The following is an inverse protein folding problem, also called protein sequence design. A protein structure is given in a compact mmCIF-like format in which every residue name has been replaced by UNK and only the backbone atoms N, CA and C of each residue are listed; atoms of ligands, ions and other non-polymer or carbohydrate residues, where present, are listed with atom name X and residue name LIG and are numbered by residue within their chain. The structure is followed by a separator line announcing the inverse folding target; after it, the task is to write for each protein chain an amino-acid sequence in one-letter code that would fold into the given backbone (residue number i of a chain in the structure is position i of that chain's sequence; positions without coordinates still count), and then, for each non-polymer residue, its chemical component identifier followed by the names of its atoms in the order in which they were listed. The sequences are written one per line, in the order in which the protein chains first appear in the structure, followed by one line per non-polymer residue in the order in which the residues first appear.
data_IF_820047757691
#
_entry.id   IF_820047757691
#
_cell.length_a   1.000
_cell.length_b   1.000
_cell.length_c   1.000
_cell.angle_alpha   90.00
_cell.angle_beta   90.00
_cell.angle_gamma   90.00
#
_symmetry.space_group_name_H-M   'P 1'
#
loop_
_entity.id
_entity.type
_entity.pdbx_description
1 polymer ?
#
# COMPACT_ATOMS: atom_id res chain seq x y z
N UNK A 1 -17.34 -7.94 -1.21
CA UNK A 1 -17.53 -8.25 0.37
C UNK A 1 -18.73 -7.38 0.93
N UNK A 2 -18.89 -6.05 0.68
CA UNK A 2 -20.29 -5.95 0.96
C UNK A 2 -21.71 -6.84 0.56
N UNK A 3 -21.78 -7.41 -0.62
CA UNK A 3 -23.22 -8.36 -0.73
C UNK A 3 -22.82 -9.51 0.19
N UNK A 4 -21.69 -10.09 0.55
CA UNK A 4 -21.39 -11.44 1.19
C UNK A 4 -21.39 -11.57 2.47
N UNK A 5 -20.19 -10.49 2.99
CA UNK A 5 -20.04 -10.40 4.52
C UNK A 5 -19.76 -8.60 4.94
N UNK A 6 -21.06 -8.01 5.04
CA UNK A 6 -20.93 -6.53 5.18
C UNK A 6 -20.74 -6.33 6.56
N UNK A 7 -20.61 -7.62 7.78
CA UNK A 7 -19.83 -7.86 9.01
C UNK A 7 -18.50 -7.62 8.98
N UNK A 8 -18.06 -8.11 8.33
CA UNK A 8 -16.23 -8.33 7.78
C UNK A 8 -15.57 -6.69 7.40
N UNK A 9 -16.69 -6.19 6.52
CA UNK A 9 -16.81 -5.24 5.52
C UNK A 9 -16.13 -4.05 6.62
N UNK A 10 -17.30 -3.73 7.60
CA UNK A 10 -17.29 -2.94 8.70
C UNK A 10 -15.69 -2.78 9.69
N UNK A 11 -15.43 -3.68 9.72
CA UNK A 11 -13.65 -3.95 10.57
C UNK A 11 -13.08 -3.47 9.32
N UNK A 12 -12.97 -3.54 7.99
CA UNK A 12 -12.02 -2.82 7.24
C UNK A 12 -12.11 -1.33 7.03
N UNK A 13 -13.19 -0.57 7.71
CA UNK A 13 -13.65 0.69 7.82
C UNK A 13 -12.58 0.91 9.25
N UNK A 14 -12.07 0.42 9.81
CA UNK A 14 -11.93 0.28 11.19
C UNK A 14 -10.41 0.76 10.89
N UNK A 15 -9.91 1.78 12.23
CA UNK A 15 -8.32 2.04 12.43
C UNK A 15 -7.72 0.33 12.19
N UNK A 16 -6.53 0.26 11.61
CA UNK A 16 -5.67 -1.01 11.49
C UNK A 16 -4.42 -0.52 11.39
N UNK A 17 -3.86 -1.04 12.58
CA UNK A 17 -2.18 -1.07 12.52
C UNK A 17 -1.67 -1.36 11.15
N UNK A 18 -0.72 -0.65 10.73
CA UNK A 18 0.50 -1.36 9.57
C UNK A 18 1.70 -0.67 9.67
N UNK A 19 2.54 -1.03 10.10
CA UNK A 19 4.23 -0.63 10.23
C UNK A 19 4.26 -0.07 8.82
N UNK A 20 5.32 0.88 9.55
CA UNK A 20 6.23 2.02 8.90
C UNK A 20 7.40 1.19 8.18
N UNK A 21 7.71 -0.02 8.87
CA UNK A 21 9.00 -0.17 8.19
C UNK A 21 10.57 -0.11 8.33
N UNK A 22 10.46 1.24 9.90
CA UNK A 22 11.85 2.11 9.92
C UNK A 22 11.37 3.02 8.96
N UNK A 23 10.46 3.92 8.24
CA UNK A 23 10.28 4.67 7.59
C UNK A 23 9.56 5.48 8.67
N UNK A 24 9.96 6.00 9.84
CA UNK A 24 8.99 6.55 10.69
C UNK A 24 9.71 8.05 10.88
N UNK A 25 8.86 8.90 10.47
CA UNK A 25 8.93 10.42 10.57
C UNK A 25 8.95 10.91 12.32
N UNK A 26 9.91 12.16 12.51
CA UNK A 26 9.91 12.37 13.78
C UNK A 26 8.44 12.77 14.56
N UNK A 27 8.06 12.05 15.61
CA UNK A 27 6.75 12.73 16.76
C UNK A 27 6.11 11.49 15.99
N UNK A 28 6.27 10.33 15.72
CA UNK A 28 5.07 9.68 14.95
C UNK A 28 5.04 8.09 15.03
N UNK A 29 4.09 7.91 15.31
CA UNK A 29 4.23 6.12 15.81
C UNK A 29 4.49 5.34 14.67
N UNK A 30 5.37 4.18 15.05
CA UNK A 30 6.17 3.33 14.11
C UNK A 30 5.18 2.75 13.32
N UNK A 31 4.13 2.79 13.19
CA UNK A 31 2.75 2.11 12.38
C UNK A 31 1.96 3.22 12.04
N UNK A 32 0.84 3.20 10.98
CA UNK A 32 -0.28 3.86 10.64
C UNK A 32 -1.42 3.33 11.36
N UNK A 33 -2.73 4.17 10.86
CA UNK A 33 -3.94 3.66 11.48
C UNK A 33 -4.91 4.02 10.55
N UNK A 34 -4.58 3.93 9.38
CA UNK A 34 -5.13 4.03 8.28
C UNK A 34 -6.17 2.65 7.66
N UNK A 35 -7.73 3.05 8.32
CA UNK A 35 -8.40 2.04 7.58
C UNK A 35 -8.16 1.16 6.42
N UNK A 36 -7.91 0.00 5.93
CA UNK A 36 -8.01 -0.85 4.76
C UNK A 36 -9.05 -0.22 4.02
N UNK A 37 -10.22 0.07 4.11
CA UNK A 37 -11.04 0.71 3.24
C UNK A 37 -10.77 2.29 4.05
N UNK A 38 -11.28 3.15 3.28
CA UNK A 38 -11.64 4.31 3.53
C UNK A 38 -12.65 5.24 2.77
N UNK A 39 -14.01 5.40 3.15
CA UNK A 39 -14.74 6.19 2.57
C UNK A 39 -15.12 7.99 2.55
N UNK A 40 -14.81 8.58 1.66
CA UNK A 40 -14.41 9.82 1.87
C UNK A 40 -15.01 11.21 0.38
N UNK A 41 -15.93 11.90 1.29
CA UNK A 41 -16.15 12.64 -0.28
C UNK A 41 -16.72 11.87 -1.62
N UNK A 42 -17.13 10.60 -1.23
CA UNK A 42 -17.99 9.77 -2.34
C UNK A 42 -17.15 9.22 -2.87
N UNK A 43 -16.13 9.22 -2.53
CA UNK A 43 -14.79 8.31 -3.26
C UNK A 43 -14.40 6.96 -1.91
N UNK A 44 -14.53 5.74 -2.70
CA UNK A 44 -13.76 4.85 -1.60
C UNK A 44 -12.41 4.81 -2.53
N UNK A 45 -11.18 4.67 -0.94
CA UNK A 45 -9.71 4.21 -1.23
C UNK A 45 -9.48 3.23 -0.45
N UNK A 46 -8.79 2.15 -1.29
CA UNK A 46 -7.96 1.26 -0.36
C UNK A 46 -6.87 1.37 0.27
N UNK A 47 -6.32 0.85 1.09
CA UNK A 47 -4.70 0.97 1.33
C UNK A 47 -4.86 -0.38 2.08
N UNK A 48 -3.95 -1.08 1.62
CA UNK A 48 -4.10 -2.61 1.88
C UNK A 48 -2.53 -3.08 1.83
N UNK A 49 -1.36 -3.70 3.07
CA UNK A 49 -0.26 -4.25 2.72
C UNK A 49 -0.57 -5.79 4.14
N UNK A 50 -0.84 -6.95 3.92
CA UNK A 50 -0.92 -7.51 4.50
C UNK A 50 0.14 -8.22 5.72
N UNK A 51 1.02 -8.14 5.25
CA UNK A 51 2.68 -8.31 5.58
C UNK A 51 2.67 -6.84 6.64
N UNK A 52 2.48 -5.82 6.35
CA UNK A 52 2.43 -4.91 7.35
C UNK A 52 1.79 -4.43 8.46
N UNK A 53 0.81 -5.41 8.18
CA UNK A 53 -0.91 -5.26 9.17
C UNK A 53 0.06 -6.29 10.76
N UNK A 54 0.52 -7.27 9.97
CA UNK A 54 0.77 -8.59 10.49
C UNK A 54 1.88 -8.39 11.57
N UNK A 55 3.09 -7.46 10.85
CA UNK A 55 4.40 -6.99 11.34
C UNK A 55 3.85 -5.89 12.46
N UNK A 56 3.06 -5.36 12.16
CA UNK A 56 2.53 -4.41 13.04
C UNK A 56 2.52 -4.65 14.37
N UNK A 57 1.75 -6.15 14.55
CA UNK A 57 1.29 -6.36 16.01
C UNK A 57 2.29 -6.98 16.61
N UNK A 58 3.71 -6.65 16.45
CA UNK A 58 4.94 -6.74 17.09
C UNK A 58 4.98 -5.94 17.48
N UNK A 59 4.56 -4.47 17.98
CA UNK A 59 4.60 -3.19 18.61
C UNK A 59 3.17 -3.32 19.75
N UNK A 60 3.60 -3.20 21.24
CA UNK A 60 2.87 -3.66 22.36
C UNK A 60 1.41 -2.48 22.19
N UNK A 61 1.85 -1.65 21.69
CA UNK A 61 0.88 -0.19 21.54
C UNK A 61 -0.06 -0.51 20.24
N UNK A 62 0.66 -1.53 19.59
CA UNK A 62 -0.64 -1.22 18.68
C UNK A 62 -2.00 -2.04 18.14
N UNK A 63 -3.21 -1.46 17.77
CA UNK A 63 -4.21 -2.11 18.17
C UNK A 63 -4.21 -3.87 17.73
N UNK A 64 -4.61 -4.20 18.54
CA UNK A 64 -4.76 -5.97 18.56
C UNK A 64 -5.97 -6.28 17.42
N UNK A 65 -5.64 -6.99 16.35
CA UNK A 65 -6.24 -7.67 15.51
C UNK A 65 -7.34 -8.80 16.14
N UNK A 66 -8.44 -8.62 16.32
CA UNK A 66 -9.62 -9.58 16.41
C UNK A 66 -9.71 -11.02 15.58
N UNK A 67 -10.04 -12.08 15.93
CA UNK A 67 -10.25 -13.27 15.13
C UNK A 67 -11.52 -12.75 14.00
N UNK A 68 -12.40 -11.85 13.93
CA UNK A 68 -12.90 -11.47 13.55
C UNK A 68 -11.79 -10.26 12.39
N UNK A 69 -11.16 -9.54 12.90
CA UNK A 69 -10.54 -8.64 12.16
C UNK A 69 -9.82 -9.89 11.07
N UNK A 70 -9.55 -10.84 11.67
CA UNK A 70 -7.72 -11.71 10.94
C UNK A 70 -9.07 -12.57 9.73
N UNK A 71 -10.17 -12.97 10.15
CA UNK A 71 -11.32 -13.21 8.96
C UNK A 71 -11.60 -12.26 7.98
N UNK A 72 -12.05 -10.87 8.15
CA UNK A 72 -12.33 -9.71 7.24
C UNK A 72 -10.92 -9.83 6.17
N UNK A 73 -9.80 -9.89 6.68
CA UNK A 73 -8.05 -9.71 6.01
C UNK A 73 -8.42 -10.50 5.25
N UNK A 74 -8.30 -11.99 5.59
CA UNK A 74 -8.29 -13.13 4.93
C UNK A 74 -9.51 -13.21 4.13
N UNK A 75 -10.34 -12.79 4.17
CA UNK A 75 -11.69 -12.54 3.06
C UNK A 75 -11.03 -11.46 2.09
N UNK A 76 -10.07 -10.56 2.38
CA UNK A 76 -10.24 -9.81 1.22
C UNK A 76 -8.54 -10.29 0.60
N UNK A 77 -7.87 -10.90 0.86
CA UNK A 77 -6.81 -11.48 0.35
C UNK A 77 -7.46 -12.67 -0.55
N UNK A 78 -8.42 -13.27 -0.19
CA UNK A 78 -8.94 -14.17 -1.33
C UNK A 78 -9.49 -13.86 -2.24
N UNK A 79 -10.27 -12.00 -1.67
CA UNK A 79 -11.03 -11.74 -3.29
C UNK A 79 -9.78 -10.69 -4.48
N UNK A 80 -9.17 -10.36 -3.52
CA UNK A 80 -7.69 -9.75 -4.19
C UNK A 80 -6.81 -11.05 -5.23
N UNK A 81 -6.56 -12.20 -4.78
CA UNK A 81 -6.17 -12.88 -5.39
C UNK A 81 -7.10 -13.75 -6.50
N UNK A 82 -8.39 -13.26 -6.62
CA UNK A 82 -9.82 -14.41 -7.25
C UNK A 82 -9.50 -13.58 -8.79
N UNK A 83 -8.62 -14.53 -9.61
CA UNK A 83 -8.87 -14.78 -11.09
C UNK A 83 -9.51 -14.05 -11.60
N UNK A 84 -11.06 -13.77 -11.30
CA UNK A 84 -12.01 -13.19 -12.14
C UNK A 84 -11.92 -11.35 -11.55
N UNK A 85 -11.53 -11.15 -10.93
CA UNK A 85 -11.03 -10.01 -10.19
C UNK A 85 -9.53 -9.01 -10.08
N UNK A 86 -8.59 -10.02 -10.62
CA UNK A 86 -7.40 -9.75 -11.22
C UNK A 86 -6.79 -9.83 -12.43
N UNK A 87 -6.12 -8.77 -13.19
CA UNK A 87 -5.34 -9.15 -14.58
C UNK A 87 -3.62 -9.18 -14.36
N UNK A 88 -3.28 -10.30 -14.78
CA UNK A 88 -2.18 -10.27 -14.87
C UNK A 88 -1.78 -9.76 -15.95
N UNK A 89 -0.47 -9.87 -15.99
CA UNK A 89 0.47 -8.66 -16.93
C UNK A 89 2.13 -9.21 -16.95
N UNK A 90 2.47 -9.33 -18.21
CA UNK A 90 4.12 -9.95 -18.41
C UNK A 90 4.75 -8.22 -18.61
N UNK A 91 5.65 -7.23 -18.24
CA UNK A 91 5.80 -5.75 -18.69
C UNK A 91 7.54 -6.59 -19.44
N UNK A 92 7.88 -5.89 -20.79
CA UNK A 92 8.73 -6.56 -21.76
C UNK A 92 9.83 -4.71 -21.40
N UNK A 93 11.26 -4.90 -21.58
CA UNK A 93 11.74 -3.65 -21.22
C UNK A 93 11.39 -2.71 -22.28
N UNK A 94 11.11 -1.84 -21.78
CA UNK A 94 10.66 -0.16 -22.64
C UNK A 94 8.82 -0.32 -22.38
N UNK A 95 8.44 -0.98 -21.68
CA UNK A 95 7.29 -1.14 -21.10
C UNK A 95 6.36 -0.03 -19.48
N UNK A 96 5.68 0.41 -20.03
CA UNK A 96 5.01 1.36 -18.72
C UNK A 96 4.07 1.18 -17.93
N UNK A 97 3.76 1.09 -16.70
CA UNK A 97 2.56 0.15 -16.01
C UNK A 97 1.89 1.49 -15.54
N UNK A 98 1.21 2.33 -14.97
CA UNK A 98 0.25 2.97 -14.13
C UNK A 98 -0.30 2.36 -13.85
N UNK A 99 -0.59 2.30 -12.48
CA UNK A 99 -1.71 1.97 -11.36
C UNK A 99 -1.98 3.14 -9.97
N UNK A 100 -3.51 3.61 -10.67
CA UNK A 100 -4.03 3.81 -9.44
C UNK A 100 -3.81 3.69 -8.03
N UNK A 101 -3.03 3.87 -7.26
CA UNK A 101 -2.68 3.67 -5.71
C UNK A 101 -3.96 3.63 -4.81
N UNK A 102 -4.76 3.98 -5.17
CA UNK A 102 -6.04 4.45 -4.50
C UNK A 102 -7.34 3.75 -4.84
N UNK A 103 -7.33 3.15 -5.92
CA UNK A 103 -8.79 1.90 -6.14
C UNK A 103 -7.63 0.97 -6.80
N UNK A 104 -6.84 0.62 -6.94
CA UNK A 104 -6.04 -0.42 -7.26
C UNK A 104 -5.08 -1.07 -6.17
N UNK A 105 -5.17 -2.14 -5.79
CA UNK A 105 -3.83 -2.82 -5.70
C UNK A 105 -3.12 -4.05 -6.82
N UNK A 106 -1.97 -3.80 -6.44
CA UNK A 106 -0.73 -4.17 -7.00
C UNK A 106 0.28 -5.05 -6.48
N UNK A 107 0.43 -6.44 -7.10
CA UNK A 107 1.77 -7.41 -6.50
C UNK A 107 2.39 -8.18 -8.25
N UNK A 108 3.52 -8.68 -7.16
CA UNK A 108 4.20 -9.44 -8.87
C UNK A 108 4.43 -11.06 -8.23
N UNK A 109 4.17 -11.81 -9.24
CA UNK A 109 4.42 -13.40 -8.60
C UNK A 109 5.59 -13.29 -7.86
N UNK A 110 5.90 -15.03 -7.08
CA UNK A 110 7.32 -15.26 -7.37
C UNK A 110 8.01 -15.50 -8.47
N UNK A 111 9.57 -14.91 -8.73
CA UNK A 111 10.33 -15.32 -9.89
C UNK A 111 11.27 -15.97 -9.12
N UNK A 112 12.13 -16.67 -9.95
CA UNK A 112 13.51 -17.01 -9.81
C UNK A 112 14.36 -16.11 -10.63
N UNK A 113 15.35 -15.43 -10.01
CA UNK A 113 16.03 -13.96 -10.45
C UNK A 113 17.49 -14.74 -11.11
N UNK A 114 18.35 -13.76 -12.10
CA UNK A 114 19.71 -14.59 -12.51
C UNK A 114 20.30 -14.52 -11.34
N UNK A 115 21.95 -14.76 -11.70
CA UNK A 115 23.11 -14.87 -10.41
C UNK A 115 23.96 -13.71 -11.28
N UNK A 116 23.76 -13.35 -12.54
CA UNK A 116 24.03 -12.02 -13.55
C UNK A 116 23.57 -10.92 -13.30
N UNK A 117 24.04 -10.01 -12.57
CA UNK A 117 23.79 -8.59 -12.46
C UNK A 117 22.98 -7.97 -13.64
N UNK A 118 23.67 -8.22 -14.67
CA UNK A 118 23.18 -8.01 -15.94
C UNK A 118 21.76 -8.30 -16.71
N UNK A 119 21.54 -9.58 -16.14
CA UNK A 119 20.14 -9.95 -16.61
C UNK A 119 18.83 -9.99 -15.73
N UNK A 120 19.22 -9.41 -14.46
CA UNK A 120 18.37 -9.47 -13.49
C UNK A 120 17.47 -8.63 -14.01
N UNK A 121 16.15 -8.61 -13.16
CA UNK A 121 15.08 -7.70 -13.52
C UNK A 121 14.88 -6.13 -12.87
N UNK A 122 15.44 -5.70 -13.64
CA UNK A 122 15.42 -4.17 -13.09
C UNK A 122 14.05 -3.81 -13.57
N UNK A 123 13.62 -2.82 -13.08
CA UNK A 123 12.37 -2.03 -13.02
C UNK A 123 12.65 -0.24 -11.95
N UNK A 124 12.49 0.68 -12.81
CA UNK A 124 12.40 1.83 -12.48
C UNK A 124 10.89 2.29 -11.64
N UNK A 125 10.79 2.45 -10.41
CA UNK A 125 9.36 2.99 -9.96
C UNK A 125 9.38 4.44 -9.80
N UNK A 126 8.31 5.12 -9.78
CA UNK A 126 7.90 6.83 -9.55
C UNK A 126 6.84 6.84 -8.94
N UNK A 127 6.42 7.46 -7.85
CA UNK A 127 5.31 8.20 -7.36
C UNK A 127 5.16 9.10 -7.78
N UNK A 128 3.49 9.40 -8.39
CA UNK A 128 3.17 10.45 -9.15
C UNK A 128 1.93 10.70 -8.44
N UNK A 129 2.00 12.36 -7.88
CA UNK A 129 0.42 13.40 -7.50
C UNK A 129 -0.13 14.36 -8.77
N UNK A 130 -1.20 14.07 -8.91
CA UNK A 130 -1.77 14.59 -10.17
C UNK A 130 -2.39 15.36 -9.95
N UNK A 131 -2.64 16.66 -10.28
CA UNK A 131 -3.66 17.73 -10.31
C UNK A 131 -5.41 16.78 -10.70
N UNK A 132 -6.42 17.73 -10.01
CA UNK A 132 -7.46 17.26 -10.16
C UNK A 132 -7.80 15.61 -9.71
N UNK A 133 -6.55 14.89 -8.66
CA UNK A 133 -7.22 14.03 -7.99
C UNK A 133 -8.26 13.98 -7.03
N UNK A 134 -8.50 12.96 -6.29
CA UNK A 134 -9.34 13.07 -5.46
C UNK A 134 -9.10 13.38 -3.94
N UNK A 135 -9.57 13.73 -3.52
CA UNK A 135 -9.84 14.32 -2.11
C UNK A 135 -9.37 12.96 -1.31
N UNK A 136 -8.45 12.96 0.16
CA UNK A 136 -8.20 11.79 1.04
C UNK A 136 -8.80 12.57 2.49
N UNK A 137 -9.18 11.58 3.27
CA UNK A 137 -9.39 12.32 4.69
C UNK A 137 -7.72 12.54 5.36
N UNK A 138 -7.80 13.06 6.19
CA UNK A 138 -6.53 13.60 6.76
C UNK A 138 -5.40 12.69 7.30
N UNK A 139 -6.26 11.66 7.75
CA UNK A 139 -5.25 10.55 8.34
C UNK A 139 -4.02 10.14 7.37
N UNK A 140 -4.81 10.05 6.12
CA UNK A 140 -3.48 9.85 5.18
C UNK A 140 -2.21 10.86 4.71
N UNK A 141 -2.22 11.92 5.69
CA UNK A 141 -1.34 12.87 5.65
C UNK A 141 -0.10 12.03 6.69
N UNK A 142 -0.41 11.17 7.58
CA UNK A 142 0.22 10.33 8.38
C UNK A 142 1.33 9.75 7.95
N UNK A 143 0.85 9.23 6.16
CA UNK A 143 1.83 8.38 5.44
C UNK A 143 2.27 8.96 4.41
N UNK A 144 2.03 10.21 3.54
CA UNK A 144 2.06 11.23 2.34
C UNK A 144 3.13 12.34 3.17
N UNK A 145 2.93 12.81 4.48
CA UNK A 145 2.58 14.23 4.83
C UNK A 145 2.26 14.83 4.51
N UNK A 146 1.09 15.08 3.52
CA UNK A 146 0.13 15.83 3.11
C UNK A 146 -1.20 15.49 2.26
N UNK A 147 -2.42 15.89 2.29
CA UNK A 147 -3.33 15.53 1.41
C UNK A 147 -3.92 16.37 0.58
N UNK A 148 -2.83 16.97 0.48
CA UNK A 148 -2.98 18.04 -0.86
C UNK A 148 -3.10 17.34 -1.89
N UNK A 149 -4.02 17.68 -2.95
CA UNK A 149 -3.76 17.40 -4.50
C UNK A 149 -3.37 17.62 -5.24
N UNK A 150 -2.37 17.21 -6.40
CA UNK A 150 -1.42 17.50 -6.56
C UNK A 150 0.17 17.54 -6.30
N UNK A 151 -0.24 17.39 -4.54
CA UNK A 151 1.07 17.30 -3.85
C UNK A 151 1.64 16.41 -2.77
N UNK A 152 1.08 15.04 -3.11
CA UNK A 152 1.19 14.03 -2.76
C UNK A 152 2.58 13.06 -3.26
N UNK A 153 3.02 12.60 -2.01
CA UNK A 153 4.01 11.87 -2.73
C UNK A 153 4.95 10.31 -2.38
N UNK A 154 6.16 10.18 -2.97
CA UNK A 154 6.64 8.94 -1.40
C UNK A 154 6.71 9.43 -0.34
N UNK A 155 7.75 8.42 0.49
CA UNK A 155 8.00 8.62 1.93
C UNK A 155 9.33 9.32 1.62
N UNK A 156 9.75 10.57 2.44
CA UNK A 156 10.71 10.56 2.77
C UNK A 156 10.66 11.16 4.66
N UNK A 157 11.65 10.19 4.78
CA UNK A 157 12.56 10.90 6.20
C UNK A 157 13.65 11.76 5.81
N UNK A 158 14.00 11.65 7.53
CA UNK A 158 15.15 12.54 7.56
C UNK A 158 16.16 11.62 7.07
N UNK A 159 17.29 12.18 6.48
CA UNK A 159 18.30 11.62 5.85
C UNK A 159 18.02 10.74 4.63
N UNK A 160 16.98 10.86 3.68
CA UNK A 160 16.46 10.02 2.58
C UNK A 160 17.33 10.06 1.60
N UNK A 161 18.74 10.14 0.73
CA UNK A 161 18.99 10.81 -0.33
C UNK A 161 18.66 9.82 -1.92
N UNK A 162 17.69 10.97 -2.30
CA UNK A 162 16.79 10.04 -3.25
C UNK A 162 18.13 9.63 -4.32
N UNK A 163 17.73 8.21 -4.75
CA UNK A 163 19.12 7.55 -5.49
C UNK A 163 18.30 6.85 -6.70
N UNK A 164 18.83 6.94 -8.28
CA UNK A 164 18.70 5.99 -8.79
C UNK A 164 19.99 5.42 -9.17
N UNK A 165 19.59 4.30 -8.76
CA UNK A 165 21.07 2.96 -8.85
C UNK A 165 21.50 3.17 -10.42
N UNK A 166 21.91 3.96 -10.87
CA UNK A 166 22.17 3.45 -12.58
C UNK A 166 23.97 4.32 -11.98
N UNK A 167 24.39 2.96 -11.96
CA UNK A 167 25.99 3.21 -11.82
C UNK A 167 26.86 1.94 -12.75
N UNK A 168 26.47 2.40 -14.33
CA UNK A 168 27.87 1.73 -15.01
C UNK A 168 29.17 2.74 -15.01
N UNK A 169 29.49 2.15 -13.85
CA UNK A 169 31.07 2.68 -13.64
C UNK A 169 32.04 1.54 -13.44
#
# INVERSE_FOLDING_TARGET
MRAQRPDLLELLLQPIATDRRGEVPEGMLPYLLIPVFSFYEGYLTVFYQRQYIDSAQRFEDAPRLTSKHIEALDMFDRLANDPKLTLSMNLEPGDMQFVYNHALLHDRTGFDDWDDPAQKRHLLRLWLSIPGDRPLPNIFSTRFGTTEIGNRGGIFVSGTTPTIPWTNE
#
